data_IF_106171600726
#
_entry.id   IF_106171600726
#
_cell.length_a   1.000
_cell.length_b   1.000
_cell.length_c   1.000
_cell.angle_alpha   90.00
_cell.angle_beta   90.00
_cell.angle_gamma   90.00
#
_symmetry.space_group_name_H-M   'P 1'
#
loop_
_entity.id
_entity.type
_entity.pdbx_description
1 polymer ?
#
# COMPACT_ATOMS: atom_id res chain seq x y z
N UNK A 1 5.30 -8.52 -6.39
CA UNK A 1 6.54 -8.38 -6.87
C UNK A 1 6.78 -6.42 -7.01
N UNK A 2 8.52 -6.75 -7.23
CA UNK A 2 9.07 -5.55 -7.02
C UNK A 2 8.83 -4.51 -8.21
N UNK A 3 8.40 -3.23 -7.92
CA UNK A 3 8.12 -2.00 -9.46
C UNK A 3 9.09 -1.63 -8.99
N UNK A 4 9.73 -1.13 -10.27
CA UNK A 4 10.77 0.12 -10.60
C UNK A 4 10.07 1.25 -10.99
N UNK A 5 10.14 2.49 -9.97
CA UNK A 5 10.12 3.97 -9.83
C UNK A 5 11.43 4.80 -10.46
N UNK A 6 11.32 5.47 -11.42
CA UNK A 6 12.29 5.98 -11.74
C UNK A 6 12.38 7.31 -10.80
N UNK A 7 14.04 7.63 -10.98
CA UNK A 7 14.48 8.67 -9.07
C UNK A 7 14.49 10.05 -10.13
N UNK A 8 13.89 10.17 -11.03
CA UNK A 8 13.30 11.63 -11.39
C UNK A 8 12.04 12.03 -11.39
N UNK A 9 11.77 13.06 -10.17
CA UNK A 9 10.49 14.21 -9.87
C UNK A 9 9.08 13.54 -10.70
N UNK A 10 8.41 13.00 -10.35
CA UNK A 10 6.79 13.25 -10.59
C UNK A 10 6.91 14.81 -11.13
N UNK A 11 6.85 15.41 -12.28
CA UNK A 11 6.09 16.30 -12.80
C UNK A 11 4.95 16.68 -12.58
N UNK A 12 4.15 16.94 -11.77
CA UNK A 12 3.10 17.83 -11.79
C UNK A 12 3.20 18.87 -13.19
N UNK A 13 2.53 18.18 -13.70
CA UNK A 13 2.20 19.05 -15.29
C UNK A 13 0.65 19.40 -14.85
N UNK A 14 0.95 20.95 -14.59
CA UNK A 14 -0.61 21.57 -14.33
C UNK A 14 -1.75 21.52 -15.43
N UNK A 15 -2.55 20.26 -15.28
CA UNK A 15 -3.72 20.69 -16.14
C UNK A 15 -3.95 19.42 -17.44
N UNK A 16 -3.53 18.04 -17.38
CA UNK A 16 -3.96 16.68 -17.59
C UNK A 16 -3.97 15.60 -16.54
N UNK A 17 -4.77 15.67 -16.04
CA UNK A 17 -5.55 14.47 -15.01
C UNK A 17 -6.20 13.95 -15.96
N UNK A 18 -6.06 12.44 -16.84
CA UNK A 18 -6.39 11.44 -17.45
C UNK A 18 -7.70 11.12 -15.94
N UNK A 19 -8.62 10.97 -16.49
CA UNK A 19 -10.40 10.88 -15.21
C UNK A 19 -9.63 9.34 -15.33
N UNK A 20 -9.06 8.61 -15.68
CA UNK A 20 -8.72 7.65 -15.76
C UNK A 20 -8.72 6.43 -14.34
N UNK A 21 -7.47 7.16 -13.65
CA UNK A 21 -6.43 6.39 -12.94
C UNK A 21 -6.91 7.53 -11.58
N UNK A 22 -7.55 7.74 -10.58
CA UNK A 22 -7.41 8.37 -9.50
C UNK A 22 -6.60 7.58 -8.36
N UNK A 23 -4.95 7.21 -8.57
CA UNK A 23 -4.03 6.62 -7.74
C UNK A 23 -4.03 7.77 -6.50
N UNK A 24 -4.43 6.90 -5.20
CA UNK A 24 -4.22 7.83 -3.55
C UNK A 24 -2.77 7.58 -3.37
N UNK A 25 -2.12 8.51 -3.12
CA UNK A 25 -0.91 8.34 -2.15
C UNK A 25 -0.30 8.79 -0.89
N UNK A 26 -0.27 7.64 0.01
CA UNK A 26 -0.23 8.54 0.90
C UNK A 26 1.28 8.04 1.21
N UNK A 27 1.59 9.36 2.44
CA UNK A 27 3.35 9.51 2.69
C UNK A 27 3.65 9.31 3.98
N UNK A 28 4.63 7.93 4.30
CA UNK A 28 4.35 8.08 5.58
C UNK A 28 4.72 9.38 6.68
N UNK A 29 4.47 9.02 7.93
CA UNK A 29 4.61 9.98 9.12
C UNK A 29 5.21 9.56 10.10
N UNK A 30 5.64 8.44 9.77
CA UNK A 30 6.02 8.01 11.36
C UNK A 30 7.69 7.75 11.01
N UNK A 31 8.36 7.79 11.81
CA UNK A 31 9.74 7.94 12.40
C UNK A 31 10.19 6.10 11.78
N UNK A 32 11.23 5.88 11.48
CA UNK A 32 11.97 4.55 11.24
C UNK A 32 12.21 3.22 12.39
N UNK A 33 11.43 2.32 12.92
CA UNK A 33 11.70 1.75 14.37
C UNK A 33 13.41 0.70 14.04
N UNK A 34 14.36 1.12 14.48
CA UNK A 34 15.62 0.38 14.23
C UNK A 34 15.08 -0.80 14.81
N UNK A 35 15.31 -2.51 13.55
CA UNK A 35 14.35 -3.95 14.17
C UNK A 35 15.80 -4.54 14.32
N UNK A 36 15.96 -4.55 15.18
CA UNK A 36 17.29 -5.69 15.38
C UNK A 36 17.71 -7.05 14.70
N UNK A 37 16.25 -7.34 13.95
CA UNK A 37 16.58 -8.03 12.23
C UNK A 37 17.36 -7.73 11.54
N UNK A 38 17.31 -6.13 11.07
CA UNK A 38 18.13 -5.55 10.15
C UNK A 38 19.55 -6.09 9.74
N UNK A 39 20.06 -6.43 10.42
CA UNK A 39 21.67 -7.04 10.61
C UNK A 39 21.50 -8.58 9.35
N UNK A 40 20.86 -9.04 9.89
CA UNK A 40 20.96 -10.77 9.56
C UNK A 40 20.19 -10.40 7.98
N UNK A 41 19.01 -9.90 7.71
CA UNK A 41 18.57 -9.41 6.70
C UNK A 41 19.70 -8.57 5.45
N UNK A 42 20.04 -7.76 6.13
CA UNK A 42 21.17 -6.97 5.24
C UNK A 42 22.11 -8.12 4.75
N UNK A 43 22.41 -9.22 5.38
CA UNK A 43 23.73 -9.77 5.27
C UNK A 43 22.99 -10.72 4.25
N UNK A 44 21.71 -11.04 4.31
CA UNK A 44 21.23 -12.34 3.40
C UNK A 44 20.93 -11.78 2.04
N UNK A 45 20.93 -10.09 1.91
CA UNK A 45 20.55 -9.41 0.46
C UNK A 45 21.97 -9.19 -0.16
N UNK A 46 22.95 -9.08 1.01
CA UNK A 46 24.41 -8.38 0.58
C UNK A 46 24.74 -9.47 -0.99
N UNK A 47 25.08 -8.95 -2.30
CA UNK A 47 25.48 -9.03 -3.27
C UNK A 47 24.41 -9.90 -3.85
N UNK A 48 23.11 -9.67 -3.83
CA UNK A 48 22.11 -9.87 -4.65
C UNK A 48 21.80 -9.02 -5.58
N UNK A 49 20.72 -9.38 -6.86
CA UNK A 49 20.20 -8.63 -8.11
C UNK A 49 19.71 -7.64 -6.95
N UNK A 50 18.65 -7.75 -5.76
CA UNK A 50 17.88 -6.90 -5.50
C UNK A 50 18.92 -5.69 -4.69
N UNK A 51 19.73 -5.70 -3.95
CA UNK A 51 20.59 -4.96 -3.81
C UNK A 51 21.45 -4.52 -4.61
N UNK A 52 21.85 -4.82 -5.98
CA UNK A 52 22.46 -4.31 -7.04
C UNK A 52 21.29 -3.45 -8.10
N UNK A 53 19.74 -3.71 -7.80
CA UNK A 53 18.67 -3.28 -8.63
C UNK A 53 18.31 -1.49 -7.46
N UNK A 54 18.50 -2.02 -6.13
CA UNK A 54 18.05 -0.73 -5.11
C UNK A 54 19.42 0.57 -5.45
N UNK A 55 20.44 0.03 -5.70
CA UNK A 55 21.92 0.95 -6.23
C UNK A 55 21.22 1.81 -7.51
N UNK A 56 20.39 1.38 -7.98
CA UNK A 56 20.23 2.48 -9.44
C UNK A 56 18.52 2.43 -9.33
N UNK A 57 17.53 2.47 -8.92
CA UNK A 57 16.30 2.82 -8.74
C UNK A 57 15.27 2.86 -7.13
N UNK A 58 14.75 3.22 -7.37
CA UNK A 58 13.85 2.76 -6.01
C UNK A 58 12.59 2.17 -6.36
N UNK A 59 12.57 1.30 -5.25
CA UNK A 59 12.21 -0.04 -5.78
C UNK A 59 10.60 0.24 -4.38
N UNK A 60 9.50 -0.10 -5.15
CA UNK A 60 8.17 -0.69 -4.63
C UNK A 60 8.19 -2.05 -4.66
N UNK A 61 7.24 -2.11 -3.49
CA UNK A 61 6.78 -3.63 -3.06
C UNK A 61 5.43 -3.87 -3.56
N UNK A 62 4.68 -4.68 -4.72
CA UNK A 62 3.06 -4.85 -4.88
C UNK A 62 2.38 -6.09 -3.96
N UNK A 63 2.13 -5.40 -2.86
CA UNK A 63 1.54 -6.27 -1.96
C UNK A 63 0.71 -5.80 -1.31
N UNK A 64 -0.48 -6.35 -0.75
CA UNK A 64 -1.33 -5.66 0.50
C UNK A 64 -1.22 -6.73 2.03
N UNK A 65 0.08 -7.97 1.50
CA UNK A 65 0.30 -8.26 3.07
C UNK A 65 1.31 -7.95 3.80
N UNK A 66 0.20 -6.92 4.80
CA UNK A 66 1.68 -6.62 5.98
C UNK A 66 2.71 -7.23 6.52
N UNK A 67 3.14 -8.37 6.54
CA UNK A 67 3.90 -9.77 7.05
C UNK A 67 4.71 -9.37 5.92
N UNK A 68 4.91 -9.75 4.76
CA UNK A 68 5.69 -9.19 3.50
C UNK A 68 6.10 -8.07 3.75
N UNK A 69 5.25 -7.11 3.61
CA UNK A 69 5.55 -5.23 4.04
C UNK A 69 6.52 -5.42 4.88
N UNK A 70 6.10 -5.46 5.97
CA UNK A 70 6.90 -5.57 7.15
C UNK A 70 8.78 -6.26 6.88
N UNK A 71 7.99 -7.40 6.55
CA UNK A 71 10.26 -8.07 5.94
C UNK A 71 10.83 -7.18 5.50
N UNK A 72 10.34 -7.51 4.13
CA UNK A 72 10.71 -6.36 2.87
C UNK A 72 11.43 -4.71 3.13
N UNK A 73 10.38 -4.19 3.85
CA UNK A 73 10.49 -2.95 4.51
C UNK A 73 11.90 -2.87 5.65
N UNK A 74 12.25 -4.10 6.07
CA UNK A 74 13.11 -3.87 7.35
C UNK A 74 14.64 -4.36 6.41
N UNK A 75 14.75 -4.93 5.18
CA UNK A 75 15.99 -4.24 4.26
C UNK A 75 16.33 -3.41 4.34
N UNK A 76 15.55 -2.66 4.13
CA UNK A 76 15.96 -0.71 3.74
C UNK A 76 16.03 -0.36 2.10
N UNK A 77 16.08 -1.58 1.21
CA UNK A 77 16.22 -1.01 0.30
C UNK A 77 14.30 -1.22 -0.28
N UNK A 78 13.55 -1.17 0.21
CA UNK A 78 12.09 -1.06 -0.67
C UNK A 78 11.53 0.39 0.42
N UNK A 79 11.13 1.23 -0.26
CA UNK A 79 10.40 2.30 0.32
C UNK A 79 9.40 2.80 -0.04
N UNK A 80 8.65 1.89 -1.02
CA UNK A 80 7.45 2.84 -1.72
C UNK A 80 6.66 0.81 -1.45
N UNK A 81 5.41 1.34 -1.62
CA UNK A 81 4.44 0.23 -1.42
C UNK A 81 3.30 0.57 -2.48
N UNK A 82 2.80 -0.80 -3.11
CA UNK A 82 1.67 -0.42 -4.37
C UNK A 82 0.51 -1.33 -4.24
N UNK A 83 -0.68 -1.16 -3.74
CA UNK A 83 -1.50 -2.30 -3.42
C UNK A 83 -2.98 -1.69 -4.20
N UNK A 84 -3.96 -2.85 -3.91
CA UNK A 84 -5.41 -2.96 -4.68
C UNK A 84 -6.15 -3.33 -3.58
N UNK A 85 -7.07 -2.76 -2.94
CA UNK A 85 -8.43 -3.43 -1.74
C UNK A 85 -8.76 -4.87 -2.19
N UNK A 86 -8.91 -5.51 -3.09
CA UNK A 86 -8.88 -6.91 -3.57
C UNK A 86 -7.95 -7.61 -2.95
N UNK A 87 -6.87 -7.51 -2.04
CA UNK A 87 -5.53 -8.42 -1.68
C UNK A 87 -6.84 -8.82 -0.15
N UNK A 88 -7.02 -7.20 0.28
CA UNK A 88 -7.69 -7.44 1.65
C UNK A 88 -8.89 -8.18 1.49
N UNK A 89 -9.74 -8.09 0.46
CA UNK A 89 -11.06 -8.66 0.47
C UNK A 89 -10.40 -10.28 0.84
N UNK A 90 -9.62 -11.20 -0.29
CA UNK A 90 -9.56 -11.82 -0.23
C UNK A 90 -8.69 -12.17 1.42
N UNK A 91 -7.80 -11.76 2.21
CA UNK A 91 -7.41 -11.82 2.99
C UNK A 91 -8.28 -12.15 4.88
N UNK A 92 -9.40 -11.40 4.19
CA UNK A 92 -10.50 -11.25 5.39
C UNK A 92 -11.19 -12.31 4.80
N UNK A 93 -11.44 -12.54 3.46
CA UNK A 93 -12.07 -13.99 3.37
C UNK A 93 -11.60 -15.35 3.62
N UNK A 94 -10.18 -15.50 3.74
CA UNK A 94 -9.31 -16.62 4.40
C UNK A 94 -9.15 -16.55 5.66
N UNK A 95 -9.94 -15.37 6.76
CA UNK A 95 -9.70 -15.62 7.79
C UNK A 95 -8.88 -15.01 8.58
N UNK A 96 -7.97 -13.74 8.22
CA UNK A 96 -6.89 -13.28 9.13
C UNK A 96 -7.78 -12.28 9.58
N UNK A 97 -7.85 -12.09 11.10
CA UNK A 97 -8.99 -11.38 11.60
C UNK A 97 -7.99 -10.12 11.79
N UNK A 98 -7.32 -9.58 11.59
CA UNK A 98 -6.47 -8.24 10.94
C UNK A 98 -7.19 -7.66 9.75
N UNK A 99 -7.80 -8.31 8.87
CA UNK A 99 -8.05 -7.93 7.29
C UNK A 99 -9.40 -7.85 7.90
N UNK A 100 -10.01 -9.05 7.98
CA UNK A 100 -11.49 -8.88 8.34
C UNK A 100 -11.92 -7.62 9.63
N UNK A 101 -11.40 -7.04 10.45
CA UNK A 101 -11.56 -6.01 11.28
C UNK A 101 -11.43 -5.03 9.71
N UNK A 102 -10.61 -4.69 9.16
CA UNK A 102 -10.92 -3.50 8.33
C UNK A 102 -11.94 -3.86 7.34
N UNK A 103 -11.98 -4.34 7.01
CA UNK A 103 -13.42 -4.84 5.89
C UNK A 103 -14.98 -4.42 6.87
N UNK A 104 -14.99 -4.52 8.70
CA UNK A 104 -15.93 -4.40 8.79
C UNK A 104 -15.57 -3.28 9.22
N UNK A 105 -15.07 -2.09 9.52
CA UNK A 105 -14.53 -1.21 9.93
C UNK A 105 -15.24 -0.27 8.66
N UNK A 106 -14.81 -0.95 7.63
CA UNK A 106 -15.01 -0.06 6.48
C UNK A 106 -16.62 -0.68 5.63
N UNK A 107 -17.46 -1.19 6.07
CA UNK A 107 -18.55 -1.14 5.95
C UNK A 107 -19.29 -0.39 7.18
N UNK A 108 -19.31 -0.78 8.33
CA UNK A 108 -19.38 0.48 9.21
C UNK A 108 -19.65 1.60 8.61
N UNK A 109 -18.43 2.12 8.46
CA UNK A 109 -17.79 3.57 7.61
C UNK A 109 -19.38 3.84 7.22
N UNK A 110 -19.53 3.26 5.57
CA UNK A 110 -20.36 3.46 4.49
C UNK A 110 -21.42 3.54 5.25
N UNK A 111 -22.51 2.63 5.95
CA UNK A 111 -23.55 2.48 6.35
C UNK A 111 -23.91 3.69 7.60
N UNK A 112 -22.81 4.37 7.53
CA UNK A 112 -22.88 5.51 9.00
C UNK A 112 -23.06 6.70 8.56
N UNK A 113 -22.72 7.21 6.73
CA UNK A 113 -21.93 7.97 6.27
C UNK A 113 -23.65 8.00 5.72
N UNK A 114 -24.34 7.12 5.33
CA UNK A 114 -26.12 7.47 5.03
C UNK A 114 -26.11 7.71 3.44
N UNK A 115 -24.93 7.32 3.16
CA UNK A 115 -25.24 7.12 1.10
C UNK A 115 -26.35 6.26 0.70
N UNK A 116 -26.57 6.87 -0.57
CA UNK A 116 -27.96 6.31 -1.03
C UNK A 116 -27.82 5.10 -2.18
N UNK A 117 -28.84 4.06 -1.16
CA UNK A 117 -28.96 3.14 -1.89
C UNK A 117 -26.98 1.51 -1.83
N UNK A 118 -27.88 0.31 -2.00
CA UNK A 118 -26.58 -0.49 -1.76
C UNK A 118 -25.71 -0.80 -2.34
N UNK A 119 -25.94 0.03 -3.45
CA UNK A 119 -23.99 0.10 -4.30
C UNK A 119 -23.23 0.92 -4.23
N UNK A 120 -24.38 2.20 -3.71
CA UNK A 120 -23.13 2.96 -3.16
C UNK A 120 -22.65 3.36 -1.87
N UNK A 121 -23.25 2.42 -1.11
CA UNK A 121 -22.55 1.57 0.60
C UNK A 121 -21.53 0.91 0.03
N UNK A 122 -21.64 -0.14 -0.45
CA UNK A 122 -20.62 -0.75 -1.64
C UNK A 122 -19.08 0.23 -1.59
N UNK A 123 -19.32 0.59 -2.75
CA UNK A 123 -18.47 1.36 -3.24
C UNK A 123 -17.86 2.30 -2.11
N UNK A 124 -18.25 2.79 -1.36
CA UNK A 124 -17.76 4.01 -0.11
C UNK A 124 -17.25 2.89 0.54
N UNK A 125 -17.61 1.95 0.94
CA UNK A 125 -16.99 1.14 1.52
C UNK A 125 -15.92 0.14 1.20
N UNK A 126 -15.47 0.07 -0.47
CA UNK A 126 -14.28 -0.22 -0.77
C UNK A 126 -13.20 0.84 -1.04
N UNK A 127 -13.84 2.27 -0.99
CA UNK A 127 -12.50 3.19 -1.03
C UNK A 127 -12.38 3.13 0.33
N UNK A 128 -12.94 3.53 1.29
CA UNK A 128 -12.94 3.33 3.27
C UNK A 128 -11.48 2.24 2.83
N UNK A 129 -12.24 1.01 2.88
CA UNK A 129 -11.26 -0.11 2.95
C UNK A 129 -9.33 0.10 1.92
N UNK A 130 -9.51 0.48 1.21
CA UNK A 130 -8.03 1.00 0.37
C UNK A 130 -7.89 2.17 1.26
N UNK A 131 -8.18 3.11 1.67
CA UNK A 131 -7.91 4.40 2.76
C UNK A 131 -7.50 3.37 4.25
N UNK A 132 -7.79 2.88 4.26
CA UNK A 132 -7.67 2.08 6.00
C UNK A 132 -6.42 1.01 5.87
N UNK A 133 -5.97 0.25 5.18
CA UNK A 133 -4.95 -0.54 4.17
C UNK A 133 -4.12 0.55 3.94
N UNK A 134 -4.39 1.27 3.16
CA UNK A 134 -3.27 2.29 3.18
C UNK A 134 -2.07 3.20 4.29
N UNK A 135 -3.18 3.24 5.20
CA UNK A 135 -2.62 3.86 6.22
C UNK A 135 -2.25 2.54 6.90
N UNK A 136 -1.96 1.65 7.43
CA UNK A 136 -1.45 0.65 7.61
C UNK A 136 -0.31 0.12 6.89
N UNK A 137 -0.08 0.36 5.94
CA UNK A 137 0.99 0.50 4.94
C UNK A 137 1.99 1.54 5.47
N UNK A 138 1.42 2.51 5.45
CA UNK A 138 2.42 3.72 5.73
C UNK A 138 2.95 3.75 6.97
N UNK A 139 2.36 2.96 7.51
CA UNK A 139 3.52 2.69 8.85
C UNK A 139 4.69 2.02 9.34
N UNK A 140 4.19 1.12 7.98
CA UNK A 140 5.53 -0.33 7.88
C UNK A 140 7.00 0.55 6.81
N UNK A 141 6.24 1.17 5.49
CA UNK A 141 6.89 1.69 4.86
C UNK A 141 7.79 3.15 4.82
N UNK A 142 8.56 3.60 4.39
CA UNK A 142 9.36 5.08 4.71
C UNK A 142 8.76 5.93 3.36
N UNK A 143 8.29 5.26 2.48
CA UNK A 143 7.96 6.16 1.02
C UNK A 143 6.42 6.54 1.14
N UNK A 144 5.83 6.46 -0.10
CA UNK A 144 4.60 6.27 -0.62
C UNK A 144 3.60 4.80 -0.58
N UNK A 145 2.78 4.95 -0.57
CA UNK A 145 2.01 3.91 -0.40
C UNK A 145 0.69 4.42 -1.51
N UNK A 146 0.70 3.73 -2.75
CA UNK A 146 -0.50 3.97 -3.81
C UNK A 146 -1.64 2.86 -3.94
N UNK A 147 -2.76 3.25 -3.20
CA UNK A 147 -3.16 2.31 -3.59
C UNK A 147 -4.43 2.43 -4.73
N UNK A 148 -5.21 1.46 -4.91
CA UNK A 148 -6.23 1.37 -5.79
C UNK A 148 -7.31 2.37 -5.45
N UNK A 149 -8.04 2.81 -6.61
CA UNK A 149 -9.82 2.99 -6.57
C UNK A 149 -10.19 2.46 -7.31
N UNK A 150 -11.50 2.12 -7.19
CA UNK A 150 -12.14 1.25 -8.47
C UNK A 150 -12.63 2.14 -9.55
N UNK A 151 -12.52 0.70 -10.57
CA UNK A 151 -12.26 1.64 -11.80
C UNK A 151 -13.63 1.27 -12.60
N UNK A 152 -14.50 1.00 -11.77
CA UNK A 152 -15.78 1.04 -12.81
C UNK A 152 -16.99 2.11 -12.64
N UNK A 153 -16.47 2.12 -14.01
CA UNK A 153 -17.43 3.27 -14.75
C UNK A 153 -18.37 2.74 -16.23
#
# INVERSE_FOLDING_TARGET
IVSLVPSTSFLQLPGQISKNQRCLHLRSQYPHRDSPHRNTLLAAVAGSQLEALAGMTTLSIDTGDLDILSEYAATGFITDATTNPVFVSQAAFNGDARYVGFVDEAVTYARNEGVGGEAETVDLAMDRLAVNLGAEISKLIPGYVSTEVDIRE
#
